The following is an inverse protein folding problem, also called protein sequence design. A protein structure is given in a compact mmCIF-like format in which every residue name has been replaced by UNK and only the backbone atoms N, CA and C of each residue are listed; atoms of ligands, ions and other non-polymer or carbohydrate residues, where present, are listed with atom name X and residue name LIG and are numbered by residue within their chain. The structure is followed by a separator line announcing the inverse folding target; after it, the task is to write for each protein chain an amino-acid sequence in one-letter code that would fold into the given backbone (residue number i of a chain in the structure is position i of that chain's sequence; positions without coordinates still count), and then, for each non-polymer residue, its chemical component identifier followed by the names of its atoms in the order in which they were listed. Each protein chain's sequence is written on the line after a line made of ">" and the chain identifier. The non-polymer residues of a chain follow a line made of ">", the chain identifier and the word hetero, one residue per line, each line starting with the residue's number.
data_IF_428828387306
#
_entry.id   IF_428828387306
#
_cell.length_a   1.000
_cell.length_b   1.000
_cell.length_c   1.000
_cell.angle_alpha   90.00
_cell.angle_beta   90.00
_cell.angle_gamma   90.00
#
_symmetry.space_group_name_H-M   'P 1'
#
loop_
_entity.id
_entity.type
_entity.pdbx_description
1 polymer ?
#
# COMPACT_ATOMS: atom_id res chain seq x y z
N UNK A 1 20.02 25.67 -0.78
CA UNK A 1 18.62 24.90 -0.78
C UNK A 1 17.76 25.98 -2.10
N UNK A 2 17.21 25.31 -2.85
CA UNK A 2 16.98 26.05 -4.17
C UNK A 2 15.77 26.77 -3.37
N UNK A 3 15.31 27.75 -3.58
CA UNK A 3 14.38 29.01 -2.72
C UNK A 3 12.68 28.98 -3.83
N UNK A 4 13.14 27.98 -5.04
CA UNK A 4 11.38 27.79 -5.59
C UNK A 4 11.16 26.23 -4.98
N UNK A 5 11.98 25.45 -4.69
CA UNK A 5 11.48 24.41 -3.99
C UNK A 5 10.67 24.88 -2.45
N UNK A 6 11.19 25.59 -1.84
CA UNK A 6 10.70 26.20 -0.61
C UNK A 6 9.09 26.46 -1.15
N UNK A 7 9.27 27.89 -2.09
CA UNK A 7 7.83 28.15 -2.53
C UNK A 7 6.75 27.65 -3.16
N UNK A 8 7.20 25.96 -3.48
CA UNK A 8 6.74 25.19 -4.02
C UNK A 8 5.95 24.60 -3.27
N UNK A 9 6.47 24.24 -2.30
CA UNK A 9 6.15 23.42 -1.07
C UNK A 9 5.36 23.96 0.10
N UNK A 10 5.18 25.81 0.06
CA UNK A 10 4.74 26.43 0.43
C UNK A 10 3.11 26.30 -0.19
N UNK A 11 3.12 26.51 -1.07
CA UNK A 11 1.88 26.49 -1.60
C UNK A 11 1.24 24.94 -1.76
N UNK A 12 2.09 24.42 -2.08
CA UNK A 12 1.18 22.40 -1.78
C UNK A 12 0.42 22.91 -0.07
N UNK A 13 1.40 23.28 0.46
CA UNK A 13 0.82 22.88 2.24
C UNK A 13 -0.40 24.02 2.74
N UNK A 14 -0.58 25.08 1.78
CA UNK A 14 -2.01 25.98 1.80
C UNK A 14 -3.08 25.48 1.54
N UNK A 15 -3.53 24.39 0.78
CA UNK A 15 -4.43 24.03 -0.55
C UNK A 15 -4.81 22.52 0.28
N UNK A 16 -5.74 22.28 1.61
CA UNK A 16 -6.19 20.80 2.20
C UNK A 16 -7.36 20.43 0.78
N UNK A 17 -7.66 21.41 -0.56
CA UNK A 17 -9.00 20.91 -1.21
C UNK A 17 -8.67 19.97 -2.35
N UNK A 18 -7.53 19.75 -3.17
CA UNK A 18 -7.18 19.49 -4.32
C UNK A 18 -7.18 17.96 -4.32
N UNK A 19 -7.12 16.74 -3.03
CA UNK A 19 -7.64 15.83 -3.48
C UNK A 19 -8.89 15.10 -3.30
N UNK A 20 -9.51 16.24 -2.72
CA UNK A 20 -11.09 16.01 -3.00
C UNK A 20 -12.02 16.11 -4.10
N UNK A 21 -10.95 17.29 -5.00
CA UNK A 21 -11.53 17.65 -6.06
C UNK A 21 -11.39 16.47 -7.42
N UNK A 22 -10.29 15.66 -7.39
CA UNK A 22 -10.01 14.81 -7.90
C UNK A 22 -10.62 13.59 -7.71
N UNK A 23 -11.23 13.28 -6.70
CA UNK A 23 -12.19 12.22 -6.11
C UNK A 23 -13.60 12.34 -6.48
N UNK A 24 -13.82 13.38 -6.67
CA UNK A 24 -15.23 14.03 -7.02
C UNK A 24 -15.26 14.05 -8.15
N UNK A 25 -14.32 13.89 -9.40
CA UNK A 25 -14.33 13.57 -10.66
C UNK A 25 -13.92 12.66 -10.99
N UNK A 26 -13.20 11.46 -10.40
CA UNK A 26 -13.21 10.17 -10.85
C UNK A 26 -14.66 9.30 -10.98
N UNK A 27 -15.32 9.62 -9.87
CA UNK A 27 -16.75 9.24 -9.66
C UNK A 27 -17.66 9.81 -11.25
N UNK A 28 -17.33 10.62 -11.79
CA UNK A 28 -18.09 10.85 -12.61
C UNK A 28 -18.29 10.53 -13.84
N UNK A 29 -17.01 9.56 -14.07
CA UNK A 29 -16.39 9.08 -15.56
C UNK A 29 -16.34 7.60 -15.78
N UNK A 30 -16.61 6.79 -14.87
CA UNK A 30 -15.99 5.32 -14.59
C UNK A 30 -17.68 4.27 -14.54
N UNK A 31 -18.19 4.30 -15.75
CA UNK A 31 -19.66 3.10 -15.80
C UNK A 31 -20.00 3.00 -17.05
N UNK A 32 -18.81 2.51 -18.01
CA UNK A 32 -18.75 1.46 -18.82
C UNK A 32 -18.21 -0.02 -18.82
N UNK A 33 -19.83 -0.72 -18.65
CA UNK A 33 -20.28 -2.08 -19.19
C UNK A 33 -18.89 -3.05 -19.86
N UNK A 34 -17.60 -3.77 -18.81
CA UNK A 34 -16.95 -4.72 -19.08
C UNK A 34 -16.62 -5.41 -18.30
N UNK A 35 -17.62 -5.65 -17.42
CA UNK A 35 -17.62 -6.72 -15.80
C UNK A 35 -18.40 -7.95 -16.34
N UNK A 36 -18.32 -8.61 -17.52
CA UNK A 36 -18.65 -9.82 -17.90
C UNK A 36 -18.00 -10.45 -18.67
N UNK A 37 -17.12 -10.60 -18.88
CA UNK A 37 -16.04 -11.68 -19.78
C UNK A 37 -14.82 -12.10 -19.07
N UNK A 38 -14.25 -12.16 -17.86
CA UNK A 38 -13.09 -12.83 -17.06
C UNK A 38 -13.54 -14.43 -16.26
N UNK A 39 -14.60 -14.51 -16.19
CA UNK A 39 -14.90 -15.73 -15.33
C UNK A 39 -14.57 -16.81 -16.22
N UNK A 40 -13.63 -17.24 -17.01
CA UNK A 40 -13.20 -18.33 -17.85
C UNK A 40 -11.55 -18.86 -17.99
N UNK A 41 -10.71 -18.09 -16.93
CA UNK A 41 -9.54 -18.23 -17.04
C UNK A 41 -8.92 -18.98 -15.92
N UNK A 42 -9.45 -18.97 -14.82
CA UNK A 42 -8.81 -20.27 -13.71
C UNK A 42 -8.75 -21.66 -13.85
N UNK A 43 -7.80 -21.41 -15.09
CA UNK A 43 -7.12 -22.82 -15.65
C UNK A 43 -5.95 -23.53 -14.57
N UNK A 44 -5.54 -24.02 -14.55
CA UNK A 44 -4.47 -24.70 -13.41
C UNK A 44 -3.02 -24.35 -14.26
N UNK A 45 -2.82 -23.14 -13.27
CA UNK A 45 -1.43 -22.84 -13.47
C UNK A 45 -0.13 -23.72 -13.02
N UNK A 46 0.34 -24.54 -13.62
CA UNK A 46 1.05 -26.04 -12.95
C UNK A 46 2.22 -25.12 -14.25
N UNK A 47 3.40 -24.71 -13.86
CA UNK A 47 4.58 -24.13 -14.89
C UNK A 47 4.93 -25.76 -15.58
N UNK A 48 4.74 -25.79 -16.94
CA UNK A 48 5.47 -26.67 -17.93
C UNK A 48 6.77 -26.24 -17.54
N UNK A 49 7.23 -28.02 -17.24
CA UNK A 49 8.54 -27.89 -16.47
C UNK A 49 9.86 -28.05 -17.45
N UNK A 50 10.37 -26.38 -17.57
CA UNK A 50 11.39 -25.98 -17.35
C UNK A 50 12.19 -25.46 -16.33
N UNK A 51 13.26 -26.20 -16.07
CA UNK A 51 13.59 -26.32 -14.73
C UNK A 51 14.24 -24.51 -14.98
N UNK A 52 13.98 -23.83 -14.13
CA UNK A 52 14.63 -22.91 -13.75
C UNK A 52 16.01 -23.05 -13.13
N UNK A 53 17.17 -22.41 -13.96
CA UNK A 53 18.35 -22.59 -13.66
C UNK A 53 18.08 -21.42 -12.48
N UNK A 54 18.35 -20.47 -11.66
CA UNK A 54 18.52 -19.74 -10.78
C UNK A 54 19.29 -18.69 -11.79
N UNK A 55 18.40 -18.07 -12.13
CA UNK A 55 19.03 -16.82 -12.56
C UNK A 55 20.58 -16.21 -11.69
N UNK A 56 21.53 -16.33 -12.11
CA UNK A 56 22.56 -15.56 -10.86
C UNK A 56 22.22 -14.10 -10.53
N UNK A 57 21.46 -13.87 -9.74
CA UNK A 57 21.55 -12.67 -8.97
C UNK A 57 22.52 -11.28 -9.65
N UNK A 58 22.27 -11.12 -10.50
CA UNK A 58 23.39 -10.31 -11.02
C UNK A 58 22.96 -8.68 -10.44
N UNK A 59 23.83 -8.12 -9.61
CA UNK A 59 23.70 -6.49 -9.65
C UNK A 59 23.46 -5.22 -10.91
N UNK A 60 22.40 -4.90 -10.18
CA UNK A 60 22.35 -4.26 -11.78
C UNK A 60 23.59 -3.38 -11.78
N UNK A 61 24.29 -3.29 -13.31
CA UNK A 61 25.50 -2.51 -13.70
C UNK A 61 25.14 -0.88 -13.51
N UNK A 62 26.28 -0.91 -13.20
CA UNK A 62 26.55 0.95 -13.13
C UNK A 62 26.65 1.34 -14.38
N UNK A 63 26.04 2.53 -14.83
CA UNK A 63 25.22 3.13 -16.05
C UNK A 63 25.43 4.34 -16.04
N UNK A 64 25.07 5.03 -17.50
CA UNK A 64 25.10 6.60 -17.74
C UNK A 64 23.13 6.67 -17.57
N UNK A 65 23.12 7.97 -16.73
CA UNK A 65 21.38 8.21 -16.20
C UNK A 65 20.38 8.65 -17.66
N UNK A 66 19.39 7.50 -17.68
CA UNK A 66 19.12 7.70 -19.12
C UNK A 66 17.79 9.02 -19.42
N UNK A 67 17.89 9.22 -20.83
CA UNK A 67 16.85 10.45 -20.55
C UNK A 67 15.09 10.16 -20.39
N UNK A 68 14.61 8.97 -19.96
CA UNK A 68 13.49 8.88 -19.29
C UNK A 68 12.97 7.60 -18.27
N UNK A 69 12.41 7.41 -17.44
CA UNK A 69 12.12 6.15 -16.63
C UNK A 69 10.48 6.30 -16.54
N UNK A 70 10.17 5.20 -16.53
CA UNK A 70 8.66 4.73 -16.03
C UNK A 70 8.39 4.16 -14.85
N UNK A 71 7.39 4.31 -13.93
CA UNK A 71 7.52 4.38 -12.53
C UNK A 71 5.87 3.83 -12.92
N UNK A 72 5.36 3.18 -12.31
CA UNK A 72 3.96 2.11 -12.53
C UNK A 72 3.70 2.20 -11.12
N UNK A 73 2.20 2.96 -10.38
CA UNK A 73 2.52 3.49 -9.41
C UNK A 73 0.63 3.55 -8.91
N UNK A 74 0.28 3.58 -7.62
CA UNK A 74 -1.20 3.70 -7.49
C UNK A 74 -1.73 4.86 -7.63
N UNK A 75 -2.88 5.09 -7.93
CA UNK A 75 -3.41 6.49 -7.85
C UNK A 75 -3.41 7.44 -6.70
N UNK A 76 -3.42 8.81 -6.90
CA UNK A 76 -3.02 9.59 -5.89
C UNK A 76 -1.87 9.50 -4.72
N UNK A 77 -0.70 8.43 -5.20
CA UNK A 77 0.27 8.35 -4.47
C UNK A 77 1.69 9.26 -4.54
N UNK A 78 1.50 10.25 -5.00
CA UNK A 78 2.03 11.20 -5.05
C UNK A 78 1.70 12.33 -5.02
N UNK A 79 2.38 13.99 -4.49
CA UNK A 79 1.88 15.16 -4.82
C UNK A 79 1.35 15.63 -6.05
N UNK A 80 0.30 16.17 -6.23
CA UNK A 80 -0.35 17.20 -7.61
C UNK A 80 0.89 17.45 -8.21
N UNK A 81 1.34 18.71 -7.36
CA UNK A 81 2.60 18.77 -8.18
C UNK A 81 3.85 18.04 -9.28
N UNK A 82 3.81 16.99 -8.26
CA UNK A 82 4.59 15.92 -8.68
C UNK A 82 6.26 16.58 -8.40
N UNK A 83 6.18 17.16 -7.62
CA UNK A 83 7.53 18.30 -6.90
C UNK A 83 8.70 17.10 -7.38
N UNK A 84 8.34 16.26 -6.33
CA UNK A 84 10.16 15.12 -6.47
C UNK A 84 9.90 14.28 -8.26
N UNK A 85 9.63 14.26 -9.27
CA UNK A 85 9.85 14.43 -9.92
C UNK A 85 10.20 15.50 -10.95
N UNK A 86 9.59 16.74 -10.79
CA UNK A 86 10.32 17.33 -11.38
C UNK A 86 11.82 17.78 -11.22
N UNK A 87 11.65 18.03 -9.54
CA UNK A 87 12.85 17.91 -8.80
C UNK A 87 14.35 16.97 -9.75
N UNK A 88 14.20 15.49 -9.74
CA UNK A 88 14.76 14.81 -10.85
C UNK A 88 14.97 15.02 -11.71
N UNK A 89 13.73 15.37 -12.23
CA UNK A 89 14.01 15.85 -14.17
C UNK A 89 15.28 16.87 -14.33
N UNK A 90 14.66 18.39 -13.38
CA UNK A 90 15.82 19.03 -13.70
C UNK A 90 17.33 18.90 -12.95
N UNK A 91 17.33 17.40 -12.34
CA UNK A 91 18.50 17.88 -11.48
C UNK A 91 19.44 16.46 -12.30
N UNK A 92 18.63 15.42 -13.14
CA UNK A 92 19.33 14.40 -14.41
C UNK A 92 19.04 14.58 -15.14
N UNK A 93 17.71 15.84 -16.05
CA UNK A 93 17.59 15.30 -17.33
C UNK A 93 16.87 14.48 -17.67
N UNK A 94 16.38 13.51 -16.88
CA UNK A 94 15.51 12.13 -17.12
C UNK A 94 14.22 12.96 -17.16
N UNK A 95 12.81 12.46 -18.14
CA UNK A 95 11.77 12.79 -18.23
C UNK A 95 11.01 11.30 -17.73
N UNK A 96 10.39 11.68 -16.61
CA UNK A 96 9.45 10.27 -15.42
C UNK A 96 8.33 10.29 -16.43
N UNK A 97 7.88 9.33 -16.84
CA UNK A 97 6.51 8.60 -17.09
C UNK A 97 6.33 8.03 -16.12
N UNK A 98 5.78 8.86 -14.96
CA UNK A 98 4.61 8.34 -13.75
C UNK A 98 2.96 7.53 -14.42
N UNK A 99 2.87 6.61 -14.08
CA UNK A 99 1.59 6.15 -14.59
C UNK A 99 0.88 5.55 -13.56
N UNK A 100 -0.04 6.06 -13.25
CA UNK A 100 -1.00 5.49 -12.37
C UNK A 100 -2.04 4.66 -12.73
N UNK A 101 -1.16 3.14 -12.85
CA UNK A 101 -1.85 2.04 -13.77
C UNK A 101 -2.00 0.40 -12.25
N UNK A 102 -1.80 0.74 -11.13
CA UNK A 102 -1.72 -0.23 -10.17
C UNK A 102 -3.12 0.29 -9.44
N UNK A 103 -4.24 -0.13 -9.40
CA UNK A 103 -5.28 -0.12 -8.67
C UNK A 103 -5.59 -1.03 -7.34
N UNK A 104 -5.32 -2.67 -8.18
CA UNK A 104 -4.89 -3.71 -6.95
C UNK A 104 -3.68 -5.10 -7.79
N UNK A 105 -3.30 -5.32 -6.27
CA UNK A 105 -2.05 -5.65 -6.21
C UNK A 105 -2.14 -7.28 -7.37
N UNK A 106 -3.13 -8.19 -7.24
CA UNK A 106 -3.60 -9.54 -8.29
C UNK A 106 -4.03 -8.60 -9.79
N UNK A 107 -4.89 -7.83 -9.94
CA UNK A 107 -5.06 -7.37 -11.22
C UNK A 107 -3.73 -6.75 -11.73
N UNK A 108 -2.88 -6.03 -11.56
CA UNK A 108 -1.57 -5.52 -11.79
C UNK A 108 -0.85 -6.86 -11.94
N UNK A 109 -0.67 -7.99 -11.17
CA UNK A 109 0.06 -9.02 -11.37
C UNK A 109 -0.83 -9.54 -12.35
N UNK A 110 -1.53 -10.44 -12.65
CA UNK A 110 -2.34 -10.66 -13.88
C UNK A 110 -2.01 -9.86 -15.34
N UNK A 111 -1.99 -8.88 -15.24
CA UNK A 111 -1.63 -7.54 -16.21
C UNK A 111 -0.14 -8.03 -16.74
N UNK A 112 0.61 -8.44 -15.79
CA UNK A 112 2.61 -8.56 -16.00
C UNK A 112 2.48 -9.59 -16.20
N UNK A 113 2.25 -10.38 -15.41
CA UNK A 113 3.13 -11.62 -14.89
C UNK A 113 3.78 -12.91 -16.22
N UNK A 114 2.67 -12.49 -17.80
CA UNK A 114 3.31 -13.85 -18.61
C UNK A 114 4.29 -12.41 -18.99
N UNK A 115 5.01 -11.02 -19.40
CA UNK A 115 5.89 -10.68 -19.76
C UNK A 115 7.23 -10.96 -18.59
N UNK A 116 6.78 -10.64 -17.43
CA UNK A 116 8.10 -10.96 -16.65
C UNK A 116 8.57 -12.10 -16.23
N UNK A 117 7.23 -13.38 -16.18
CA UNK A 117 8.05 -14.19 -16.57
C UNK A 117 8.35 -14.81 -17.78
N UNK A 118 8.97 -14.17 -19.07
CA UNK A 118 9.73 -14.08 -20.07
C UNK A 118 11.65 -13.16 -20.10
N UNK A 119 11.00 -12.21 -18.79
CA UNK A 119 12.24 -11.52 -18.74
C UNK A 119 11.80 -10.09 -19.49
N UNK A 120 10.82 -9.47 -19.55
CA UNK A 120 9.92 -8.39 -20.06
C UNK A 120 9.22 -7.52 -19.12
N UNK A 121 10.29 -6.49 -18.88
CA UNK A 121 9.32 -5.20 -18.34
C UNK A 121 8.22 -4.62 -18.82
N UNK A 122 8.11 -4.61 -19.99
CA UNK A 122 6.98 -4.37 -20.21
C UNK A 122 7.37 -2.57 -20.92
N UNK A 123 8.53 -2.35 -20.54
CA UNK A 123 8.92 -1.03 -20.63
C UNK A 123 8.98 -0.76 -19.08
N UNK A 124 8.60 -0.60 -17.75
CA UNK A 124 8.53 -0.45 -16.49
C UNK A 124 9.34 -0.66 -16.04
N UNK A 125 10.15 0.70 -15.64
CA UNK A 125 11.64 0.48 -15.03
C UNK A 125 11.14 0.51 -13.49
N UNK A 126 10.01 0.96 -12.67
CA UNK A 126 9.97 0.50 -11.33
C UNK A 126 8.70 0.10 -11.47
N UNK A 127 8.18 -0.62 -10.67
CA UNK A 127 6.25 -0.42 -10.10
C UNK A 127 6.49 -0.52 -8.75
N UNK A 128 5.25 -0.44 -7.89
CA UNK A 128 4.87 -0.45 -6.52
C UNK A 128 4.09 -1.20 -6.02
N UNK A 129 4.19 -2.36 -5.43
CA UNK A 129 3.40 -3.13 -4.86
C UNK A 129 3.23 -3.51 -3.52
N UNK A 130 2.36 -4.10 -2.83
CA UNK A 130 2.26 -4.38 -1.67
C UNK A 130 3.28 -5.46 -0.52
N UNK A 131 3.86 -5.34 0.12
CA UNK A 131 4.29 -6.69 0.71
C UNK A 131 4.18 -7.68 -0.02
N UNK A 132 3.33 -8.25 0.45
CA UNK A 132 3.00 -9.75 0.06
C UNK A 132 3.11 -9.98 -1.74
N UNK A 133 2.61 -8.83 -2.68
CA UNK A 133 2.79 -9.09 -3.46
C UNK A 133 4.32 -8.94 -4.27
N UNK A 134 5.50 -7.86 -3.36
CA UNK A 134 6.60 -8.11 -3.64
C UNK A 134 7.20 -9.31 -3.43
N UNK A 135 6.73 -9.86 -2.15
CA UNK A 135 7.29 -11.49 -1.87
C UNK A 135 7.16 -12.49 -3.44
N UNK A 136 5.55 -12.62 -3.45
CA UNK A 136 5.17 -13.21 -4.59
C UNK A 136 6.08 -12.95 -5.83
N UNK A 137 6.68 -11.35 -6.25
CA UNK A 137 7.49 -11.10 -7.29
C UNK A 137 8.75 -11.48 -7.11
N UNK A 138 9.71 -11.57 -6.34
CA UNK A 138 10.74 -11.98 -5.72
C UNK A 138 10.57 -13.33 -5.98
N UNK A 139 10.10 -14.16 -5.18
CA UNK A 139 10.00 -15.46 -5.61
C UNK A 139 9.41 -16.15 -6.67
N UNK A 140 9.24 -15.56 -7.56
CA UNK A 140 9.01 -15.82 -8.82
C UNK A 140 10.47 -15.26 -9.90
N UNK A 141 11.11 -14.59 -9.17
CA UNK A 141 12.21 -14.01 -10.10
C UNK A 141 12.10 -13.31 -10.53
N UNK A 142 10.98 -12.38 -11.10
CA UNK A 142 10.29 -11.13 -11.44
C UNK A 142 11.17 -9.81 -11.54
N UNK A 143 11.96 -9.98 -10.34
CA UNK A 143 12.59 -8.50 -10.06
C UNK A 143 14.22 -8.65 -9.97
N UNK A 144 14.86 -7.83 -10.23
CA UNK A 144 16.05 -7.33 -10.36
C UNK A 144 16.66 -6.85 -8.86
N UNK A 145 18.11 -7.25 -8.62
CA UNK A 145 18.70 -6.93 -7.33
C UNK A 145 19.24 -5.98 -7.28
N UNK A 146 19.19 -4.88 -6.24
CA UNK A 146 19.64 -3.76 -6.43
C UNK A 146 21.17 -3.65 -6.26
N UNK A 147 21.86 -2.71 -6.72
CA UNK A 147 23.12 -2.51 -6.05
C UNK A 147 23.15 -1.31 -5.16
N UNK A 148 23.15 -1.43 -3.66
CA UNK A 148 23.05 -0.73 -2.88
C UNK A 148 24.56 0.21 -2.39
N UNK A 149 25.17 0.40 -3.77
CA UNK A 149 26.35 0.78 -3.48
C UNK A 149 26.29 2.44 -4.27
N UNK A 150 25.01 1.82 -5.24
CA UNK A 150 24.59 3.24 -6.18
C UNK A 150 23.33 3.98 -5.26
N UNK A 151 22.73 3.70 -4.23
CA UNK A 151 21.69 3.77 -3.37
C UNK A 151 22.02 4.13 -1.70
N UNK A 152 22.73 5.60 -1.49
CA UNK A 152 23.59 5.64 -0.54
C UNK A 152 22.30 6.01 0.32
N UNK A 153 21.60 7.25 0.23
CA UNK A 153 20.01 7.73 0.84
C UNK A 153 19.22 6.69 1.34
N UNK A 154 18.72 5.73 0.20
CA UNK A 154 18.26 5.02 0.30
C UNK A 154 18.51 4.06 1.63
N UNK A 155 20.06 3.47 1.58
CA UNK A 155 20.07 2.84 2.68
C UNK A 155 20.23 3.44 4.13
N UNK A 156 20.59 4.85 4.07
CA UNK A 156 20.71 5.18 5.07
C UNK A 156 19.35 6.14 5.91
N UNK A 157 18.61 6.23 5.15
CA UNK A 157 17.26 7.08 5.68
C UNK A 157 16.13 6.28 5.69
N UNK A 158 16.18 4.65 5.20
CA UNK A 158 15.23 4.04 5.51
C UNK A 158 14.92 3.87 6.92
N UNK A 159 13.24 4.07 7.55
CA UNK A 159 13.31 3.86 8.58
C UNK A 159 13.31 2.32 10.04
N UNK A 160 13.25 2.06 11.02
CA UNK A 160 14.15 0.83 11.13
C UNK A 160 13.28 -0.18 10.96
N UNK A 161 11.93 0.03 11.58
CA UNK A 161 10.95 -0.34 11.58
C UNK A 161 10.57 -1.69 10.08
N UNK A 162 11.30 -0.74 8.88
CA UNK A 162 10.86 -1.50 7.51
C UNK A 162 12.28 -1.70 6.99
N UNK A 163 13.31 -1.94 7.71
CA UNK A 163 14.60 -2.05 7.28
C UNK A 163 14.56 -3.94 6.90
N UNK A 164 14.00 -4.32 7.43
CA UNK A 164 14.21 -5.64 7.14
C UNK A 164 13.18 -6.62 7.53
N UNK A 165 12.11 -6.60 6.80
CA UNK A 165 11.29 -7.32 6.42
C UNK A 165 11.95 -8.79 6.41
N UNK A 166 10.97 -9.75 6.54
CA UNK A 166 11.12 -11.21 6.13
C UNK A 166 11.66 -11.79 5.02
N UNK A 167 10.54 -11.07 3.94
CA UNK A 167 10.39 -11.60 2.40
C UNK A 167 11.97 -10.80 1.96
N UNK A 168 12.56 -9.61 2.51
CA UNK A 168 13.79 -9.44 1.71
C UNK A 168 14.91 -8.70 3.25
N UNK A 169 14.85 -9.38 3.80
CA UNK A 169 15.79 -8.95 5.25
C UNK A 169 16.93 -7.92 4.75
N UNK A 170 17.33 -8.18 3.70
CA UNK A 170 18.50 -6.88 3.48
C UNK A 170 18.00 -5.62 2.37
N UNK A 171 16.73 -5.65 1.63
CA UNK A 171 16.60 -4.59 1.02
C UNK A 171 17.08 -4.65 -0.31
N UNK A 172 17.68 -5.97 -0.56
CA UNK A 172 18.36 -6.12 -2.03
C UNK A 172 17.76 -6.16 -3.05
N UNK A 173 15.96 -6.32 -3.30
CA UNK A 173 15.02 -6.22 -3.95
C UNK A 173 13.97 -5.41 -3.86
N UNK A 174 13.56 -4.86 -2.93
CA UNK A 174 12.47 -3.95 -3.02
C UNK A 174 13.08 -2.92 -1.46
N UNK A 175 12.16 -1.60 -1.89
CA UNK A 175 12.40 -0.36 -1.66
C UNK A 175 11.32 0.69 -0.66
N UNK A 176 10.64 0.44 0.40
CA UNK A 176 9.18 1.11 0.77
C UNK A 176 8.93 2.36 0.07
N UNK A 177 7.83 2.64 -0.97
CA UNK A 177 7.60 3.68 -1.04
C UNK A 177 6.71 4.45 0.03
N UNK A 178 5.75 3.88 0.36
CA UNK A 178 4.84 3.80 1.74
C UNK A 178 4.72 3.23 2.57
N UNK A 179 4.22 3.18 3.77
CA UNK A 179 3.47 2.61 4.71
C UNK A 179 2.07 2.67 5.16
N UNK A 180 1.59 1.80 5.58
CA UNK A 180 -0.26 2.41 6.29
C UNK A 180 -0.17 0.97 7.23
N UNK A 181 -1.47 1.48 7.90
CA UNK A 181 -2.40 0.27 9.17
C UNK A 181 -3.60 0.63 8.50
N UNK A 182 -4.22 -0.70 9.01
CA UNK A 182 -5.31 -0.94 9.13
C UNK A 182 -5.90 -1.35 10.07
N UNK A 183 -6.90 -0.32 10.26
CA UNK A 183 -7.67 -0.53 11.71
C UNK A 183 -9.01 -0.21 11.55
N UNK A 184 -9.80 0.57 12.73
CA UNK A 184 -11.03 0.94 12.56
C UNK A 184 -11.71 2.02 12.34
N UNK A 185 -12.24 2.65 11.30
CA UNK A 185 -12.58 4.11 10.82
C UNK A 185 -13.91 4.25 11.07
N UNK A 186 -14.43 5.06 12.48
CA UNK A 186 -15.37 5.28 13.07
C UNK A 186 -16.76 6.74 12.82
N UNK A 187 -17.81 6.84 12.99
CA UNK A 187 -18.36 8.09 12.80
C UNK A 187 -18.73 8.31 14.49
N UNK A 188 -18.10 9.02 15.17
CA UNK A 188 -18.50 9.99 16.29
C UNK A 188 -20.05 9.82 16.53
N UNK A 189 -20.29 10.43 15.76
CA UNK A 189 -21.44 11.22 15.13
C UNK A 189 -22.95 9.61 15.50
N UNK A 190 -22.46 8.84 15.22
CA UNK A 190 -23.45 7.15 15.15
C UNK A 190 -23.50 6.48 16.08
N UNK A 191 -21.71 6.33 16.57
CA UNK A 191 -21.56 5.19 17.32
C UNK A 191 -21.61 5.56 19.26
N UNK A 192 -22.16 4.93 19.88
CA UNK A 192 -22.45 5.27 21.07
C UNK A 192 -20.88 5.46 22.16
N UNK A 193 -19.52 4.94 21.47
CA UNK A 193 -18.64 5.14 22.02
C UNK A 193 -17.76 4.87 20.99
N UNK A 194 -16.19 5.34 21.21
CA UNK A 194 -15.53 5.06 20.57
C UNK A 194 -15.13 3.48 20.54
N UNK A 195 -14.67 2.75 19.44
CA UNK A 195 -14.29 1.51 19.11
C UNK A 195 -12.98 1.04 19.79
N UNK A 196 -12.81 0.12 20.25
CA UNK A 196 -11.42 -0.57 21.23
C UNK A 196 -11.33 -1.75 20.35
N UNK A 197 -12.46 -2.85 20.17
CA UNK A 197 -11.77 -4.10 19.72
C UNK A 197 -12.49 -4.54 18.14
N UNK A 198 -12.49 -5.47 17.82
CA UNK A 198 -12.95 -6.00 16.54
C UNK A 198 -14.15 -5.99 16.99
N UNK A 199 -14.73 -6.74 18.47
CA UNK A 199 -15.79 -7.19 18.96
C UNK A 199 -16.72 -6.02 18.69
N UNK A 200 -16.42 -4.55 18.64
CA UNK A 200 -17.46 -3.47 17.99
C UNK A 200 -18.00 -3.41 16.59
N UNK A 201 -16.62 -4.13 15.88
CA UNK A 201 -17.34 -4.40 14.83
C UNK A 201 -18.85 -6.02 14.29
N UNK A 202 -18.65 -6.64 15.33
CA UNK A 202 -19.73 -7.37 15.22
C UNK A 202 -20.76 -7.24 16.72
N UNK A 203 -20.45 -5.72 17.07
CA UNK A 203 -21.43 -5.68 18.03
C UNK A 203 -23.50 -5.22 17.22
N UNK A 204 -24.22 -5.90 17.60
CA UNK A 204 -25.51 -6.02 16.65
C UNK A 204 -26.38 -4.35 16.57
N UNK A 205 -25.62 -3.44 17.44
CA UNK A 205 -26.23 -2.62 17.78
C UNK A 205 -25.97 -1.34 16.04
N UNK A 206 -24.72 -2.14 15.44
CA UNK A 206 -24.28 -1.84 14.19
C UNK A 206 -24.83 -2.43 12.86
N UNK A 207 -25.67 -3.77 13.19
CA UNK A 207 -25.96 -4.13 12.37
C UNK A 207 -26.20 -3.86 10.98
N UNK A 208 -25.51 -4.15 9.14
CA UNK A 208 -25.88 -3.31 8.54
C UNK A 208 -25.26 -2.32 8.38
N UNK A 209 -24.29 -1.88 9.15
CA UNK A 209 -23.62 -0.40 8.98
C UNK A 209 -22.05 -0.55 9.13
N UNK A 210 -21.39 -2.00 8.97
CA UNK A 210 -20.05 -2.49 9.41
C UNK A 210 -19.71 -2.58 7.74
N UNK A 211 -18.53 -2.32 7.51
CA UNK A 211 -18.00 -2.45 6.08
C UNK A 211 -16.35 -3.10 6.90
N UNK A 212 -16.07 -4.28 6.24
CA UNK A 212 -14.57 -5.00 5.55
C UNK A 212 -13.99 -4.61 4.87
N UNK A 213 -12.73 -4.62 4.36
CA UNK A 213 -11.95 -4.18 3.22
C UNK A 213 -12.09 -6.04 2.11
N UNK A 214 -11.67 -5.63 1.08
CA UNK A 214 -11.87 -6.81 -0.17
C UNK A 214 -10.82 -7.59 0.15
N UNK A 215 -9.29 -6.45 0.57
CA UNK A 215 -7.96 -7.05 0.87
C UNK A 215 -8.27 -7.62 1.88
N UNK A 216 -8.16 -9.23 1.63
CA UNK A 216 -8.14 -10.63 2.51
C UNK A 216 -7.12 -10.30 3.96
N UNK A 217 -5.95 -10.19 3.64
CA UNK A 217 -4.42 -9.53 4.50
C UNK A 217 -4.90 -8.86 5.20
N UNK A 218 -5.65 -7.95 5.65
CA UNK A 218 -6.60 -6.71 6.33
C UNK A 218 -7.47 -7.30 6.64
N UNK A 219 -8.52 -7.91 6.28
CA UNK A 219 -9.33 -8.12 6.75
C UNK A 219 -9.29 -9.75 7.41
N UNK A 220 -8.73 -10.67 7.29
CA UNK A 220 -8.05 -11.72 7.84
C UNK A 220 -7.44 -11.57 8.97
N UNK A 221 -6.41 -10.99 8.61
CA UNK A 221 -5.33 -10.39 9.64
C UNK A 221 -5.66 -9.94 10.97
N UNK A 222 -6.82 -9.13 10.55
CA UNK A 222 -7.08 -8.56 12.13
C UNK A 222 -8.30 -9.43 12.74
N UNK A 223 -8.86 -9.77 12.06
CA UNK A 223 -9.67 -10.82 12.34
C UNK A 223 -8.69 -11.70 13.14
N UNK A 224 -8.20 -12.79 12.78
CA UNK A 224 -6.96 -13.38 13.81
C UNK A 224 -6.52 -12.95 14.69
N UNK A 225 -5.92 -11.89 14.44
CA UNK A 225 -5.28 -11.06 15.85
C UNK A 225 -6.17 -11.07 17.08
N UNK A 226 -7.42 -10.68 16.76
CA UNK A 226 -8.79 -10.66 17.43
C UNK A 226 -8.96 -11.68 17.91
N UNK A 227 -9.24 -12.84 17.37
CA UNK A 227 -9.26 -14.45 17.88
C UNK A 227 -8.04 -15.02 18.62
N UNK A 228 -6.72 -14.17 18.97
CA UNK A 228 -5.76 -14.64 19.80
C UNK A 228 -4.22 -15.23 19.51
N UNK A 229 -4.75 -15.08 18.06
CA UNK A 229 -3.60 -15.53 17.37
C UNK A 229 -2.86 -14.38 16.66
N UNK A 230 -1.27 -14.70 16.31
CA UNK A 230 -0.22 -13.60 16.16
C UNK A 230 -0.54 -13.46 14.17
N UNK A 231 -0.90 -12.73 13.42
CA UNK A 231 -1.09 -12.90 12.02
C UNK A 231 0.57 -12.80 11.48
N UNK A 232 1.84 -12.23 12.08
CA UNK A 232 2.77 -12.64 11.67
C UNK A 232 3.35 -14.56 11.68
N UNK A 233 2.84 -15.15 12.15
CA UNK A 233 3.10 -16.58 12.82
C UNK A 233 1.63 -17.49 12.47
N UNK A 234 0.46 -16.98 12.09
CA UNK A 234 -0.68 -18.01 12.25
C UNK A 234 -0.15 -19.28 11.49
N UNK A 235 -0.74 -19.80 11.56
CA UNK A 235 -1.22 -21.26 10.77
C UNK A 235 -2.26 -21.10 9.77
N UNK A 236 -2.25 -21.93 8.45
CA UNK A 236 -3.52 -21.54 8.01
C UNK A 236 -4.63 -21.99 8.71
N UNK A 237 -5.02 -23.02 9.18
CA UNK A 237 -5.95 -23.31 10.53
C UNK A 237 -6.93 -21.80 11.41
N UNK A 238 -5.52 -21.14 11.33
CA UNK A 238 -5.90 -20.09 12.16
C UNK A 238 -6.98 -18.97 11.39
N UNK A 239 -6.25 -18.58 10.01
CA UNK A 239 -6.58 -17.91 9.62
C UNK A 239 -7.89 -18.50 8.80
N UNK A 240 -7.99 -19.70 8.15
CA UNK A 240 -9.22 -19.99 8.45
C UNK A 240 -10.48 -20.19 9.53
N UNK A 241 -10.33 -19.96 10.25
CA UNK A 241 -11.35 -19.90 11.82
C UNK A 241 -11.61 -18.31 11.21
N UNK A 242 -10.29 -17.71 11.17
CA UNK A 242 -10.74 -15.97 10.80
C UNK A 242 -12.31 -15.81 9.79
N UNK A 243 -11.92 -16.62 8.09
CA UNK A 243 -12.34 -16.70 7.62
C UNK A 243 -14.14 -17.04 7.67
N UNK A 244 -14.03 -18.30 8.17
CA UNK A 244 -15.64 -18.90 8.72
C UNK A 244 -15.81 -17.82 9.93
N UNK A 245 -15.51 -16.54 10.37
CA UNK A 245 -15.96 -16.13 11.52
C UNK A 245 -16.60 -14.88 10.90
N UNK A 246 -15.79 -14.46 9.25
CA UNK A 246 -15.98 -13.48 8.59
C UNK A 246 -17.54 -13.82 7.92
N UNK A 247 -17.33 -15.35 7.17
CA UNK A 247 -18.90 -15.73 6.85
C UNK A 247 -19.82 -15.39 7.68
N UNK A 248 -19.54 -15.84 8.94
CA UNK A 248 -20.59 -15.88 10.19
C UNK A 248 -21.33 -14.90 10.13
N UNK A 249 -20.76 -13.41 10.36
CA UNK A 249 -21.47 -12.11 10.45
C UNK A 249 -21.21 -11.72 8.39
N UNK A 250 -20.85 -12.12 7.72
CA UNK A 250 -21.97 -11.57 6.45
C UNK A 250 -23.26 -12.25 6.05
N UNK A 251 -23.23 -13.85 6.65
CA UNK A 251 -24.52 -14.37 6.33
C UNK A 251 -25.59 -13.83 7.69
N UNK A 252 -24.88 -13.22 8.24
CA UNK A 252 -25.84 -12.82 9.76
C UNK A 252 -26.55 -11.73 9.22
N UNK A 253 -26.09 -10.42 8.38
CA UNK A 253 -26.35 -9.41 8.03
C UNK A 253 -25.19 -8.07 8.65
N UNK A 254 -24.89 -8.70 9.61
CA UNK A 254 -23.89 -7.72 10.61
C UNK A 254 -23.08 -7.21 9.14
N UNK A 255 -22.24 -7.83 8.92
CA UNK A 255 -21.33 -7.08 7.42
C UNK A 255 -22.52 -6.43 6.32
N UNK A 256 -22.12 -5.23 6.44
CA UNK A 256 -23.21 -4.88 5.15
C UNK A 256 -22.25 -4.93 4.07
N UNK A 257 -21.14 -5.52 3.64
CA UNK A 257 -20.58 -5.86 2.52
C UNK A 257 -19.07 -5.40 2.94
N UNK A 258 -18.27 -6.12 1.73
CA UNK A 258 -16.71 -5.88 1.36
C UNK A 258 -16.22 -4.69 0.39
N UNK A 259 -15.45 -3.92 0.87
CA UNK A 259 -15.25 -2.86 -0.04
C UNK A 259 -13.48 -2.70 -0.06
N UNK A 260 -13.22 -2.11 -1.60
CA UNK A 260 -11.72 -1.35 -1.74
C UNK A 260 -12.15 -0.10 -0.92
N UNK A 261 -11.46 1.02 -1.78
CA UNK A 261 -11.58 2.49 -1.16
C UNK A 261 -12.94 3.29 -1.28
N UNK A 262 -14.14 2.19 -1.56
CA UNK A 262 -15.98 2.56 -2.08
C UNK A 262 -16.11 2.82 -0.59
N UNK A 263 -15.24 2.08 0.82
CA UNK A 263 -15.70 2.98 1.73
C UNK A 263 -15.80 3.75 2.27
N UNK A 264 -14.59 5.11 1.74
CA UNK A 264 -14.55 6.52 1.86
C UNK A 264 -16.32 7.49 1.53
N UNK A 265 -16.87 6.55 0.42
CA UNK A 265 -18.11 7.20 0.17
C UNK A 265 -19.20 6.74 1.08
N UNK A 266 -19.12 5.47 1.40
CA UNK A 266 -20.26 5.20 2.43
C UNK A 266 -20.20 5.70 3.81
N UNK A 267 -18.78 6.15 4.37
CA UNK A 267 -18.36 6.11 5.72
C UNK A 267 -18.82 8.08 5.66
N UNK A 268 -18.78 8.44 4.32
CA UNK A 268 -19.04 10.34 4.50
C UNK A 268 -19.92 10.10 3.97
N UNK A 269 -20.95 9.22 3.76
CA UNK A 269 -22.69 9.56 3.49
C UNK A 269 -23.37 8.77 4.99
N UNK A 270 -22.92 8.13 5.51
CA UNK A 270 -23.15 7.30 6.61
C UNK A 270 -23.87 6.34 6.43
N UNK A 271 -24.06 5.81 5.29
CA UNK A 271 -24.35 4.44 5.40
C UNK A 271 -23.61 3.26 5.72
N UNK A 272 -22.06 3.57 5.99
CA UNK A 272 -21.46 2.91 6.49
C UNK A 272 -21.25 3.62 8.27
N UNK A 273 -21.31 3.27 9.47
CA UNK A 273 -20.97 4.12 10.87
C UNK A 273 -19.29 3.16 11.15
N UNK A 274 -19.21 2.24 11.18
CA UNK A 274 -17.70 1.55 11.54
C UNK A 274 -17.81 0.62 10.20
N UNK A 275 -15.97 0.98 9.92
CA UNK A 275 -15.49 0.04 8.84
C UNK A 275 -14.24 -0.23 9.38
N UNK A 276 -13.61 -1.15 8.69
CA UNK A 276 -11.96 -1.68 8.75
C UNK A 276 -11.85 -0.83 7.03
N UNK A 277 -10.68 0.26 7.47
CA UNK A 277 -10.04 0.92 6.44
C UNK A 277 -8.54 1.13 6.64
N UNK A 278 -7.79 1.90 5.89
CA UNK A 278 -7.06 2.16 5.84
C UNK A 278 -6.36 3.82 6.69
N UNK A 279 -5.07 3.89 7.36
CA UNK A 279 -4.85 5.14 7.90
C UNK A 279 -4.71 6.08 7.46
N UNK A 280 -4.12 6.41 6.18
CA UNK A 280 -4.18 7.92 5.40
C UNK A 280 -5.55 8.60 4.99
N UNK A 281 -5.97 7.41 4.40
CA UNK A 281 -7.68 8.00 4.11
C UNK A 281 -8.29 8.49 5.59
N UNK A 282 -8.08 7.72 6.16
CA UNK A 282 -8.74 8.21 7.60
C UNK A 282 -8.42 9.64 8.17
N UNK A 283 -6.76 9.72 7.91
CA UNK A 283 -6.53 11.14 8.03
C UNK A 283 -7.01 12.20 7.32
N UNK A 284 -7.53 12.03 6.15
CA UNK A 284 -8.19 12.87 4.95
C UNK A 284 -9.61 13.06 5.69
N UNK A 285 -10.14 12.08 5.81
CA UNK A 285 -11.55 12.15 6.45
C UNK A 285 -11.89 12.75 7.21
N UNK A 286 -10.93 12.94 8.25
CA UNK A 286 -10.97 13.59 9.72
C UNK A 286 -11.01 15.64 9.38
N UNK A 287 -10.20 15.15 8.21
CA UNK A 287 -9.96 16.68 7.72
C UNK A 287 -11.40 17.24 7.22
N UNK A 288 -11.86 16.68 6.33
CA UNK A 288 -12.68 16.82 5.69
C UNK A 288 -13.88 16.88 6.55
N UNK A 289 -14.37 16.04 7.66
CA UNK A 289 -14.91 15.67 8.30
C UNK A 289 -14.58 15.08 9.87
N UNK A 290 -14.99 16.20 10.81
CA UNK A 290 -14.43 15.88 12.34
C UNK A 290 -15.11 15.16 13.07
N UNK A 291 -16.53 14.58 12.79
CA UNK A 291 -16.90 13.60 13.45
C UNK A 291 -16.10 11.59 12.67
N UNK A 292 -15.44 12.03 12.02
CA UNK A 292 -14.84 10.62 11.46
C UNK A 292 -13.54 10.38 12.08
N UNK A 293 -13.02 9.71 12.83
CA UNK A 293 -11.68 8.82 13.13
C UNK A 293 -11.36 7.62 12.90
N UNK A 294 -9.87 7.27 13.83
CA UNK A 294 -9.44 6.29 13.12
C UNK A 294 -9.20 5.64 14.53
N UNK A 295 -8.92 4.59 15.13
CA UNK A 295 -8.49 3.83 16.21
C UNK A 295 -7.71 2.62 15.84
N UNK A 296 -7.00 2.46 16.31
CA UNK A 296 -5.90 0.80 16.02
C UNK A 296 -6.83 -0.07 17.17
N UNK A 297 -7.45 -1.43 17.07
CA UNK A 297 -8.02 -1.95 17.94
C UNK A 297 -6.73 -2.53 19.38
N UNK A 298 -6.95 -2.64 20.20
CA UNK A 298 -6.25 -3.21 21.53
C UNK A 298 -5.34 -4.50 21.31
N UNK A 299 -6.44 -5.25 20.31
CA UNK A 299 -5.81 -6.54 19.50
C UNK A 299 -4.46 -6.50 18.53
N UNK A 300 -4.53 -5.16 18.14
CA UNK A 300 -3.55 -4.59 16.88
C UNK A 300 -4.18 -4.46 15.40
N UNK A 301 -3.55 -3.52 15.34
CA UNK A 301 -3.94 -3.31 13.71
C UNK A 301 -2.82 -4.34 12.73
N UNK A 302 -3.12 -3.83 11.60
CA UNK A 302 -2.12 -4.56 10.38
C UNK A 302 -1.46 -3.57 9.70
N UNK A 303 0.06 -3.88 9.98
CA UNK A 303 0.93 -2.64 9.05
C UNK A 303 1.30 -3.75 7.63
N UNK A 304 1.08 -2.36 6.83
CA UNK A 304 1.68 -3.29 5.46
C UNK A 304 2.57 -1.97 5.07
N UNK A 305 3.18 -2.48 3.76
CA UNK A 305 4.20 -1.22 2.84
C UNK A 305 4.00 -1.79 1.26
N UNK A 306 3.83 -0.61 0.96
CA UNK A 306 3.94 -0.89 -0.49
C UNK A 306 5.62 -0.46 -0.79
N UNK A 307 6.00 -1.24 -1.92
CA UNK A 307 6.92 -1.79 -2.10
C UNK A 307 7.73 -1.32 -3.51
N UNK A 308 8.67 -0.35 -3.71
CA UNK A 308 9.26 0.03 -5.40
C UNK A 308 10.12 -1.44 -5.35
N UNK A 309 10.20 -2.34 -6.97
CA UNK A 309 10.86 -2.94 -7.08
C UNK A 309 11.28 -2.37 -8.66
N UNK A 310 12.13 -3.12 -9.05
CA UNK A 310 12.61 -3.11 -10.75
C UNK A 310 12.56 -4.30 -10.92
N UNK A 311 11.53 -4.52 -12.00
CA UNK A 311 10.96 -5.13 -12.64
C UNK A 311 12.48 -6.33 -13.13
N UNK A 312 12.55 -7.36 -13.71
CA UNK A 312 13.54 -8.14 -14.14
C UNK A 312 13.19 -7.17 -16.07
N UNK A 313 14.48 -7.38 -17.01
CA UNK A 313 14.27 -6.50 -18.01
C UNK A 313 13.89 -5.08 -18.21
N UNK A 314 13.71 -4.15 -16.82
CA UNK A 314 14.24 -2.84 -16.66
C UNK A 314 14.95 -2.49 -17.88
N UNK A 315 14.79 -1.68 -18.98
CA UNK A 315 15.52 -0.97 -19.90
C UNK A 315 16.47 -0.09 -19.22
N UNK A 316 16.07 1.06 -18.06
CA UNK A 316 16.71 1.67 -17.19
C UNK A 316 17.30 1.63 -15.68
N UNK A 317 17.38 0.06 -15.63
CA UNK A 317 17.21 0.31 -14.08
C UNK A 317 18.32 0.49 -13.33
N UNK A 318 19.77 1.28 -14.16
CA UNK A 318 20.30 2.08 -12.76
C UNK A 318 19.70 3.41 -12.77
N UNK A 319 19.39 4.10 -14.32
CA UNK A 319 18.39 4.93 -13.60
C UNK A 319 17.35 5.05 -12.23
N UNK A 320 16.16 3.71 -12.60
CA UNK A 320 15.41 3.53 -11.41
C UNK A 320 16.07 3.62 -9.64
N UNK A 321 17.32 2.65 -9.94
CA UNK A 321 18.07 2.84 -8.30
C UNK A 321 18.40 4.27 -8.30
N UNK A 322 18.64 5.34 -9.18
CA UNK A 322 18.99 6.87 -8.54
C UNK A 322 17.98 7.25 -8.19
N UNK A 323 16.73 7.23 -9.15
CA UNK A 323 15.34 7.88 -8.60
C UNK A 323 14.70 7.36 -7.43
N UNK A 324 14.89 5.59 -6.92
CA UNK A 324 14.89 5.23 -5.73
C UNK A 324 15.64 6.00 -4.59
N UNK A 325 16.66 5.81 -4.64
CA UNK A 325 18.14 6.93 -3.80
C UNK A 325 17.65 8.23 -3.71
N UNK A 326 17.21 8.96 -4.49
CA UNK A 326 17.06 10.51 -4.77
C UNK A 326 15.44 10.69 -3.84
N UNK A 327 15.10 9.60 -3.51
CA UNK A 327 13.24 9.84 -3.31
C UNK A 327 13.39 9.43 -1.49
N UNK A 328 14.62 9.25 -1.47
CA UNK A 328 15.20 9.00 -0.39
C UNK A 328 16.02 9.89 0.71
N UNK A 329 15.54 11.29 0.00
CA UNK A 329 16.07 12.29 0.55
C UNK A 329 14.73 13.27 1.15
N UNK A 330 15.17 13.36 2.55
CA UNK A 330 14.39 13.93 3.20
C UNK A 330 13.30 15.32 2.88
N UNK A 331 14.33 15.85 2.26
CA UNK A 331 12.97 17.72 1.15
C UNK A 331 12.71 16.55 0.45
N UNK A 332 13.03 15.60 -0.26
CA UNK A 332 12.23 15.14 -1.75
C UNK A 332 10.85 14.50 -0.94
N UNK A 333 11.07 13.27 0.37
CA UNK A 333 10.04 12.97 0.91
C UNK A 333 9.07 13.85 1.39
N UNK A 334 9.35 15.11 1.56
CA UNK A 334 8.19 15.70 2.61
C UNK A 334 7.10 16.14 1.86
N UNK A 335 7.17 16.68 0.63
CA UNK A 335 5.68 17.01 -0.27
C UNK A 335 5.13 15.81 -0.43
N UNK A 336 5.64 14.57 -0.64
CA UNK A 336 4.81 13.08 -0.75
C UNK A 336 3.75 12.66 0.43
N UNK A 337 5.03 12.46 2.20
CA UNK A 337 4.31 12.11 2.79
C UNK A 337 3.09 13.39 3.15
N UNK A 338 3.31 14.20 3.09
CA UNK A 338 2.24 15.49 3.81
C UNK A 338 1.10 15.75 2.80
N UNK A 339 1.41 14.92 0.96
CA UNK A 339 0.23 14.94 0.45
C UNK A 339 -0.53 13.25 0.43
N UNK A 340 -0.10 12.93 0.56
CA UNK A 340 -0.51 11.09 0.82
C UNK A 340 -0.46 10.65 2.51
N UNK A 341 -0.40 10.74 2.89
CA UNK A 341 -0.93 10.97 4.64
C UNK A 341 -0.43 9.17 4.65
N UNK A 342 0.37 8.94 4.62
CA UNK A 342 0.60 7.52 5.33
C UNK A 342 2.08 7.56 6.23
N UNK A 343 2.04 6.43 6.42
CA UNK A 343 3.16 6.47 6.71
C UNK A 343 4.55 6.76 6.15
N UNK A 344 5.47 7.66 6.62
CA UNK A 344 6.33 7.74 5.58
C UNK A 344 7.98 7.21 5.75
N UNK A 345 8.09 6.39 4.79
CA UNK A 345 9.29 5.33 5.33
C UNK A 345 10.48 5.65 5.32
N UNK A 346 11.01 7.12 5.60
CA UNK A 346 12.11 7.66 5.15
C UNK A 346 12.63 8.77 6.70
N UNK A 347 13.20 8.48 7.26
CA UNK A 347 13.76 9.13 8.23
C UNK A 347 14.69 10.60 7.80
N UNK A 348 14.27 11.66 8.75
CA UNK A 348 14.65 13.19 8.79
C UNK A 348 13.64 14.05 7.67
N UNK A 349 12.42 13.48 7.81
CA UNK A 349 11.16 13.90 6.82
C UNK A 349 10.43 14.83 7.84
N UNK A 350 10.54 14.19 9.31
CA UNK A 350 9.72 14.64 10.12
C UNK A 350 10.07 16.30 10.87
N UNK A 351 11.47 15.98 10.78
CA UNK A 351 12.25 16.88 11.17
C UNK A 351 12.26 18.59 10.11
N UNK A 352 12.07 18.02 8.91
CA UNK A 352 11.69 18.84 7.52
C UNK A 352 10.21 19.70 7.65
N UNK A 353 9.30 18.55 8.17
CA UNK A 353 7.82 18.90 7.99
C UNK A 353 7.66 19.44 9.03
N UNK A 354 8.43 19.81 10.52
CA UNK A 354 8.28 20.56 11.59
C UNK A 354 8.62 21.84 11.83
N UNK A 355 8.59 22.31 10.69
CA UNK A 355 9.47 23.92 10.20
C UNK A 355 7.84 24.34 9.07
N UNK A 356 7.53 23.09 8.24
CA UNK A 356 6.75 24.24 7.15
C UNK A 356 5.11 23.50 7.57
N UNK A 357 5.04 22.59 8.16
CA UNK A 357 3.56 21.93 8.35
C UNK A 357 3.39 20.83 9.74
N UNK A 358 3.95 21.48 11.13
CA UNK A 358 3.74 20.89 12.56
C UNK A 358 2.51 20.03 12.45
N UNK A 359 1.24 20.14 11.85
CA UNK A 359 0.08 19.02 12.25
C UNK A 359 0.27 17.87 11.46
N UNK A 360 0.83 18.09 10.57
CA UNK A 360 1.45 16.58 9.55
C UNK A 360 2.70 15.67 10.52
N UNK A 361 3.83 16.59 10.87
CA UNK A 361 5.02 15.94 11.55
C UNK A 361 4.32 15.69 12.69
N UNK A 362 3.48 15.91 13.82
CA UNK A 362 2.87 15.74 15.04
C UNK A 362 2.20 14.59 14.75
N UNK A 363 1.51 14.01 13.76
CA UNK A 363 0.89 13.03 13.52
C UNK A 363 1.29 12.06 13.38
N UNK A 364 0.71 10.50 14.19
CA UNK A 364 0.95 9.58 14.45
C UNK A 364 0.89 8.64 13.37
N UNK A 365 -0.17 8.69 12.74
CA UNK A 365 -0.45 8.37 11.24
C UNK A 365 0.23 8.21 10.18
N UNK A 366 1.16 9.21 9.92
CA UNK A 366 2.52 9.69 9.34
C UNK A 366 4.02 9.20 9.82
N UNK A 367 3.89 9.37 10.68
CA UNK A 367 5.12 9.68 11.85
C UNK A 367 5.01 9.14 13.01
N UNK A 368 4.74 7.58 12.98
CA UNK A 368 4.31 7.16 14.35
C UNK A 368 5.38 6.86 15.15
N UNK A 369 5.42 6.87 16.74
CA UNK A 369 6.91 6.24 17.28
C UNK A 369 6.52 4.73 17.50
N UNK A 370 7.74 4.41 17.97
CA UNK A 370 8.46 2.82 18.16
C UNK A 370 7.00 2.47 18.91
N UNK A 371 6.69 2.69 19.78
CA UNK A 371 5.67 2.18 20.90
C UNK A 371 4.09 2.12 20.30
N UNK A 372 3.86 3.03 18.89
CA UNK A 372 2.79 2.74 18.42
C UNK A 372 2.22 1.85 17.48
N UNK A 373 3.82 1.39 16.94
CA UNK A 373 3.80 0.12 16.00
C UNK A 373 3.93 -1.02 16.60
N UNK A 374 4.40 -1.32 18.02
CA UNK A 374 4.17 -2.26 18.70
C UNK A 374 3.27 -2.95 18.61
N UNK A 375 1.76 -1.77 18.88
CA UNK A 375 0.34 -2.76 18.43
C UNK A 375 -0.18 -2.70 16.77
N UNK A 376 1.12 -3.49 16.25
CA UNK A 376 0.59 -3.43 14.67
C UNK A 376 1.42 -5.37 14.08
N UNK A 377 0.86 -6.10 13.71
CA UNK A 377 1.48 -6.87 13.08
C UNK A 377 1.35 -7.02 11.46
N UNK A 378 2.02 -7.71 11.23
CA UNK A 378 2.42 -7.80 9.28
C UNK A 378 2.32 -9.19 8.78
N UNK A 379 1.09 -9.61 8.09
CA UNK A 379 0.68 -10.70 7.50
C UNK A 379 1.65 -11.40 7.12
N UNK A 380 2.01 -12.67 7.58
CA UNK A 380 3.24 -13.37 7.25
C UNK A 380 3.09 -14.13 5.34
N UNK A 381 4.27 -14.02 4.89
CA UNK A 381 3.88 -14.38 3.61
C UNK A 381 3.65 -16.28 3.41
N UNK A 382 2.53 -16.26 2.85
CA UNK A 382 1.97 -17.57 2.46
C UNK A 382 2.53 -18.37 1.24
N UNK A 383 2.42 -19.53 1.80
CA UNK A 383 3.53 -20.62 0.75
C UNK A 383 1.85 -20.52 -0.49
N UNK A 384 2.49 -20.65 -1.81
CA UNK A 384 1.55 -20.91 -2.74
C UNK A 384 0.30 -21.66 -3.02
N UNK A 385 0.24 -23.10 -2.40
CA UNK A 385 -1.16 -23.52 -2.01
C UNK A 385 -1.63 -22.85 -0.83
N UNK A 386 -1.22 -22.06 0.22
CA UNK A 386 -1.59 -21.82 1.32
C UNK A 386 -2.52 -20.54 0.68
N UNK A 387 -1.86 -19.94 0.12
CA UNK A 387 -2.17 -18.40 -0.46
C UNK A 387 -3.81 -19.29 -1.01
N UNK A 388 -3.10 -19.91 -2.23
CA UNK A 388 -4.64 -20.36 -2.83
C UNK A 388 -5.49 -20.78 -2.02
N UNK A 389 -5.70 -21.37 -1.09
CA UNK A 389 -6.53 -21.94 -0.42
C UNK A 389 -7.01 -20.97 0.20
N UNK A 390 -6.56 -20.30 0.44
CA UNK A 390 -7.22 -18.46 1.84
C UNK A 390 -7.49 -18.00 0.64
N UNK A 391 -7.12 -17.09 -0.31
CA UNK A 391 -7.85 -16.28 -1.30
C UNK A 391 -9.32 -17.00 -1.88
N UNK A 392 -9.13 -18.15 -1.96
CA UNK A 392 -10.29 -19.38 -2.91
C UNK A 392 -11.27 -19.24 -1.10
N UNK A 393 -10.84 -19.50 -0.28
CA UNK A 393 -11.90 -19.29 0.47
C UNK A 393 -12.63 -17.60 1.23
N UNK A 394 -11.64 -16.78 0.94
CA UNK A 394 -12.29 -15.46 1.14
C UNK A 394 -12.94 -15.03 0.24
N UNK A 395 -12.97 -15.12 -1.31
CA UNK A 395 -13.72 -15.32 -2.58
C UNK A 395 -14.82 -15.64 -2.25
N UNK A 396 -15.29 -16.89 -1.56
CA UNK A 396 -16.54 -17.21 -1.19
C UNK A 396 -17.42 -16.03 -0.54
N UNK A 397 -16.12 -15.80 0.52
CA UNK A 397 -17.02 -14.52 1.73
C UNK A 397 -17.66 -13.80 1.17
N UNK A 398 -16.69 -12.53 0.37
CA UNK A 398 -16.87 -11.78 -0.32
C UNK A 398 -17.95 -11.06 -1.43
N UNK A 399 -18.26 -13.09 -1.96
CA UNK A 399 -18.97 -13.20 -2.87
C UNK A 399 -18.73 -12.87 -4.48
N UNK A 400 -17.38 -12.99 -4.66
CA UNK A 400 -16.71 -12.71 -5.80
C UNK A 400 -16.27 -13.64 -6.83
#
# INVERSE_FOLDING_TARGET
>A
MNDDLERQFERLLRNPLTRRRILQRGAAGALSASALAYLAACGTDEPAGGGNKAQEEKAIPKGEIASSLYVANWPLYIDEERSALKSFQDKYGTKIKYVEEINDNDQFFGKVRQQYAQGDSGGRDIHVVTDWMATRMIRLGYVEKFDKSTMPNATANIIDRLKSPPFDPKRELSMPWQSGMTGIIYRKDKVKREPKSVDDLFDPAYKGKVTFLTEMRDSVGIVTAWQGADPENASLDEYMKAVDKLQEESDSGQIRGFTGNEYIKDITKGDSWVILGWSGDAVQLKADNPNIDFVLPETGGMLWTDNMQIPVGAPHAYTAEKFIDYIYLPEIQAPIAAYVNYICPVKGVKEVLEKTDKAIAENQLIFPDPSFLENTAIFRGLEPEEERELDDAFQQVIGA
#
